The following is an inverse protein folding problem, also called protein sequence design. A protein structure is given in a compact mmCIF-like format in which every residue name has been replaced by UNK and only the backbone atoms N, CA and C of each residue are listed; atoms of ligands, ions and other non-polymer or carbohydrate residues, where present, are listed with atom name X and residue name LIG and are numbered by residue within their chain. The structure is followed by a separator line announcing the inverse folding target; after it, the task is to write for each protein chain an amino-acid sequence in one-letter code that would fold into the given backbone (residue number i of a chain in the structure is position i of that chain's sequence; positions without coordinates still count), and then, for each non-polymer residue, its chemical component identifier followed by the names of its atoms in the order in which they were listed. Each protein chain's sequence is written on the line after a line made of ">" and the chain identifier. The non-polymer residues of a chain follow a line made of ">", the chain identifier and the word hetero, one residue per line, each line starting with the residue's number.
data_IF_965785000976
#
_entry.id   IF_965785000976
#
_cell.length_a   1.000
_cell.length_b   1.000
_cell.length_c   1.000
_cell.angle_alpha   90.00
_cell.angle_beta   90.00
_cell.angle_gamma   90.00
#
_symmetry.space_group_name_H-M   'P 1'
#
loop_
_entity.id
_entity.type
_entity.pdbx_description
1 polymer ?
2 non-polymer ?
3 non-polymer ?
4 non-polymer ?
5 non-polymer ?
6 water ?
#
# COMPACT_ATOMS: atom_id res chain seq x y z
N UNK A 1 -0.64 -17.63 -1.90
CA UNK A 1 -2.00 -17.28 -1.58
C UNK A 1 -2.07 -15.90 -0.93
N UNK A 2 -3.15 -15.17 -1.15
CA UNK A 2 -3.38 -13.89 -0.43
C UNK A 2 -4.09 -14.18 0.90
N UNK A 3 -3.35 -13.95 1.99
CA UNK A 3 -3.76 -14.42 3.32
C UNK A 3 -4.20 -13.32 4.27
N UNK A 4 -4.10 -12.03 3.90
CA UNK A 4 -4.59 -10.95 4.78
C UNK A 4 -4.87 -9.73 3.92
N UNK A 5 -5.69 -8.84 4.50
CA UNK A 5 -5.63 -7.42 4.11
C UNK A 5 -4.38 -6.85 4.78
N UNK A 6 -3.39 -6.41 4.05
CA UNK A 6 -2.16 -5.82 4.60
C UNK A 6 -2.42 -4.34 4.92
N UNK A 7 -3.00 -3.57 4.02
CA UNK A 7 -3.21 -2.14 4.34
C UNK A 7 -4.26 -1.57 3.41
N UNK A 8 -4.74 -0.39 3.83
CA UNK A 8 -5.60 0.51 3.01
C UNK A 8 -4.74 1.74 2.68
N UNK A 9 -4.52 2.02 1.41
CA UNK A 9 -3.77 3.20 1.00
C UNK A 9 -4.66 4.40 0.86
N UNK A 10 -4.45 5.41 1.65
CA UNK A 10 -5.31 6.61 1.76
C UNK A 10 -4.49 7.82 1.35
N UNK A 11 -4.89 8.48 0.27
CA UNK A 11 -4.16 9.69 -0.23
C UNK A 11 -4.65 10.94 0.50
N UNK A 12 -3.69 11.82 0.79
CA UNK A 12 -3.97 13.07 1.49
C UNK A 12 -3.03 14.18 1.00
N UNK A 13 -3.53 15.40 1.13
CA UNK A 13 -2.69 16.54 0.69
C UNK A 13 -1.60 16.84 1.69
N UNK A 14 -1.87 16.68 2.98
CA UNK A 14 -0.97 17.00 4.09
C UNK A 14 -0.88 15.80 5.05
N UNK A 15 0.23 15.10 4.93
CA UNK A 15 0.44 13.87 5.74
C UNK A 15 0.36 14.23 7.22
N UNK A 16 1.06 15.30 7.66
CA UNK A 16 1.11 15.58 9.12
C UNK A 16 -0.31 15.87 9.65
N UNK A 17 -1.11 16.62 8.90
CA UNK A 17 -2.47 16.98 9.35
C UNK A 17 -3.35 15.72 9.41
N UNK A 18 -3.20 14.87 8.41
CA UNK A 18 -4.07 13.65 8.35
C UNK A 18 -3.64 12.66 9.44
N UNK A 19 -2.35 12.43 9.65
CA UNK A 19 -1.82 11.64 10.77
C UNK A 19 -2.43 12.13 12.09
N UNK A 20 -2.45 13.45 12.30
CA UNK A 20 -3.02 14.00 13.56
C UNK A 20 -4.53 13.75 13.65
N UNK A 21 -5.22 13.83 12.53
CA UNK A 21 -6.66 13.50 12.50
C UNK A 21 -6.92 12.09 13.04
N UNK A 22 -6.13 11.12 12.49
CA UNK A 22 -6.34 9.71 12.88
C UNK A 22 -5.92 9.51 14.36
N UNK A 23 -4.87 10.18 14.82
CA UNK A 23 -4.48 10.09 16.25
C UNK A 23 -5.55 10.70 17.18
N UNK A 24 -5.97 11.91 16.84
CA UNK A 24 -6.92 12.62 17.72
C UNK A 24 -8.29 11.94 17.73
N UNK A 25 -8.74 11.42 16.59
CA UNK A 25 -10.09 10.91 16.45
C UNK A 25 -10.22 9.49 16.98
N UNK A 26 -9.24 8.62 16.64
CA UNK A 26 -9.32 7.17 16.91
C UNK A 26 -8.25 6.66 17.87
N UNK A 27 -7.26 7.44 18.14
CA UNK A 27 -6.11 7.03 18.99
C UNK A 27 -5.08 6.25 18.23
N UNK A 28 -5.16 6.18 16.91
CA UNK A 28 -4.17 5.41 16.13
C UNK A 28 -2.83 6.15 16.12
N UNK A 29 -1.75 5.42 16.42
CA UNK A 29 -0.41 6.02 16.45
C UNK A 29 0.40 5.62 15.22
N UNK A 30 1.45 6.37 14.95
CA UNK A 30 2.37 6.09 13.82
C UNK A 30 3.28 4.90 14.13
N UNK A 31 3.21 3.83 13.32
CA UNK A 31 4.11 2.67 13.43
C UNK A 31 5.40 2.98 12.71
N UNK A 32 5.40 3.67 11.60
CA UNK A 32 6.56 3.92 10.74
C UNK A 32 6.29 5.03 9.79
N UNK A 33 7.29 5.80 9.41
CA UNK A 33 7.17 6.81 8.34
C UNK A 33 8.38 6.67 7.42
N UNK A 34 8.19 6.87 6.14
CA UNK A 34 9.29 6.82 5.17
C UNK A 34 8.92 7.56 3.91
N UNK A 35 9.92 7.94 3.13
CA UNK A 35 9.76 8.54 1.81
C UNK A 35 10.18 7.51 0.79
N UNK A 36 9.37 7.32 -0.26
CA UNK A 36 9.69 6.39 -1.36
C UNK A 36 9.82 7.26 -2.59
N UNK A 37 11.05 7.62 -2.99
CA UNK A 37 11.19 8.61 -4.09
C UNK A 37 10.78 7.94 -5.42
N UNK A 38 11.03 6.65 -5.63
CA UNK A 38 10.59 5.96 -6.88
C UNK A 38 9.08 6.14 -7.06
N UNK A 39 8.32 5.86 -5.99
CA UNK A 39 6.84 5.91 -6.07
C UNK A 39 6.34 7.34 -5.94
N UNK A 40 7.14 8.27 -5.40
CA UNK A 40 6.75 9.67 -5.25
C UNK A 40 5.77 9.90 -4.10
N UNK A 41 6.05 9.26 -2.97
CA UNK A 41 5.18 9.42 -1.76
C UNK A 41 6.03 9.63 -0.51
N UNK A 42 5.42 10.35 0.43
CA UNK A 42 5.83 10.36 1.85
C UNK A 42 4.69 9.66 2.61
N UNK A 43 5.04 8.63 3.35
CA UNK A 43 3.95 7.79 3.91
C UNK A 43 4.10 7.60 5.38
N UNK A 44 3.00 7.35 6.03
CA UNK A 44 2.93 6.93 7.45
C UNK A 44 2.09 5.67 7.49
N UNK A 45 2.57 4.64 8.18
CA UNK A 45 1.82 3.43 8.51
C UNK A 45 1.29 3.52 9.90
N UNK A 46 -0.02 3.30 10.06
CA UNK A 46 -0.70 3.25 11.38
C UNK A 46 -1.19 1.82 11.56
N UNK A 47 -0.63 1.07 12.53
CA UNK A 47 -1.03 -0.31 12.76
C UNK A 47 -2.37 -0.41 13.47
N UNK A 48 -3.35 -1.12 12.90
CA UNK A 48 -4.66 -1.27 13.53
C UNK A 48 -4.80 -2.59 14.24
N UNK A 49 -4.24 -3.68 13.72
CA UNK A 49 -4.42 -5.00 14.33
C UNK A 49 -3.35 -5.92 13.79
N UNK A 50 -3.11 -7.02 14.51
CA UNK A 50 -2.39 -8.18 13.94
C UNK A 50 -3.37 -9.11 13.26
N UNK A 51 -2.84 -9.99 12.38
CA UNK A 51 -3.67 -10.91 11.58
C UNK A 51 -3.25 -12.39 11.74
N UNK A 52 -4.20 -13.23 11.42
CA UNK A 52 -4.11 -14.70 11.74
C UNK A 52 -3.01 -15.35 10.89
N UNK A 53 -2.51 -14.77 9.79
CA UNK A 53 -1.37 -15.30 9.02
C UNK A 53 -0.01 -14.91 9.60
N UNK A 54 0.03 -14.24 10.76
CA UNK A 54 1.24 -13.74 11.38
C UNK A 54 1.65 -12.34 11.00
N UNK A 55 0.87 -11.72 10.11
CA UNK A 55 1.14 -10.35 9.71
C UNK A 55 0.29 -9.34 10.47
N UNK A 56 0.09 -8.20 9.84
CA UNK A 56 -0.63 -7.09 10.45
C UNK A 56 -1.39 -6.33 9.39
N UNK A 57 -2.29 -5.47 9.85
CA UNK A 57 -3.12 -4.60 8.98
C UNK A 57 -2.92 -3.17 9.39
N UNK A 58 -2.68 -2.31 8.42
CA UNK A 58 -2.33 -0.92 8.60
C UNK A 58 -3.25 0.02 7.81
N UNK A 59 -3.30 1.26 8.24
CA UNK A 59 -3.65 2.38 7.34
C UNK A 59 -2.36 2.95 6.82
N UNK A 60 -2.21 3.05 5.50
CA UNK A 60 -1.04 3.67 4.86
C UNK A 60 -1.48 5.03 4.36
N UNK A 61 -1.09 6.09 5.03
CA UNK A 61 -1.42 7.49 4.64
C UNK A 61 -0.33 7.99 3.71
N UNK A 62 -0.67 8.58 2.59
CA UNK A 62 0.30 8.93 1.54
C UNK A 62 0.07 10.36 1.13
N UNK A 63 1.14 11.17 1.17
CA UNK A 63 1.12 12.50 0.50
C UNK A 63 2.11 12.44 -0.65
N UNK A 64 1.84 13.14 -1.77
CA UNK A 64 2.76 13.13 -2.89
C UNK A 64 4.01 13.95 -2.60
N UNK A 65 5.14 13.50 -3.15
CA UNK A 65 6.43 14.27 -3.10
C UNK A 65 6.54 15.17 -4.32
N UNK A 66 5.68 14.95 -5.31
CA UNK A 66 5.70 15.66 -6.61
C UNK A 66 4.34 15.48 -7.29
N UNK A 67 3.97 16.43 -8.13
CA UNK A 67 2.66 16.43 -8.81
C UNK A 67 2.65 15.30 -9.83
N UNK A 68 3.79 15.06 -10.49
CA UNK A 68 3.95 14.02 -11.53
C UNK A 68 4.28 12.70 -10.86
N UNK A 69 3.24 12.12 -10.23
CA UNK A 69 3.34 10.86 -9.47
C UNK A 69 1.96 10.22 -9.50
N UNK A 70 1.90 8.93 -9.19
CA UNK A 70 0.59 8.26 -9.10
C UNK A 70 -0.34 8.99 -8.13
N UNK A 71 0.13 9.27 -6.92
CA UNK A 71 -0.74 9.89 -5.89
C UNK A 71 -0.96 11.37 -6.22
N UNK A 72 0.04 12.06 -6.76
CA UNK A 72 -0.18 13.50 -7.07
C UNK A 72 -1.26 13.66 -8.13
N UNK A 73 -1.21 12.82 -9.15
CA UNK A 73 -2.20 12.87 -10.25
C UNK A 73 -3.57 12.51 -9.70
N UNK A 74 -3.63 11.46 -8.90
CA UNK A 74 -4.90 11.00 -8.37
C UNK A 74 -5.55 12.06 -7.49
N UNK A 75 -4.79 12.70 -6.60
CA UNK A 75 -5.36 13.72 -5.71
C UNK A 75 -5.87 14.91 -6.54
N UNK A 76 -5.14 15.25 -7.59
CA UNK A 76 -5.52 16.40 -8.43
C UNK A 76 -6.90 16.14 -9.07
N UNK A 77 -7.15 14.91 -9.50
CA UNK A 77 -8.42 14.50 -10.18
C UNK A 77 -9.52 14.25 -9.15
N UNK A 78 -9.22 13.63 -8.00
CA UNK A 78 -10.30 13.04 -7.17
C UNK A 78 -10.45 13.67 -5.78
N UNK A 79 -9.46 14.42 -5.30
CA UNK A 79 -9.43 14.85 -3.89
C UNK A 79 -8.99 13.71 -2.98
N UNK A 80 -8.94 14.04 -1.71
CA UNK A 80 -8.41 13.10 -0.69
C UNK A 80 -9.39 11.93 -0.55
N UNK A 81 -8.83 10.73 -0.27
CA UNK A 81 -9.67 9.54 -0.04
C UNK A 81 -8.88 8.27 -0.29
N UNK A 82 -9.60 7.16 -0.31
CA UNK A 82 -8.97 5.84 -0.53
C UNK A 82 -8.39 5.76 -1.93
N UNK A 83 -7.12 5.40 -2.02
CA UNK A 83 -6.36 5.28 -3.26
C UNK A 83 -6.16 3.84 -3.70
N UNK A 84 -5.90 2.92 -2.75
CA UNK A 84 -5.63 1.52 -3.14
C UNK A 84 -5.91 0.59 -1.97
N UNK A 85 -5.99 -0.71 -2.21
CA UNK A 85 -6.05 -1.72 -1.14
C UNK A 85 -4.90 -2.67 -1.36
N UNK A 86 -4.32 -3.23 -0.32
CA UNK A 86 -3.18 -4.15 -0.44
C UNK A 86 -3.48 -5.47 0.27
N UNK A 87 -3.17 -6.58 -0.39
CA UNK A 87 -3.28 -7.95 0.13
C UNK A 87 -1.86 -8.47 0.41
N UNK A 88 -1.71 -9.07 1.58
CA UNK A 88 -0.43 -9.71 1.90
C UNK A 88 -0.38 -11.18 1.52
N UNK A 89 0.86 -11.60 1.24
CA UNK A 89 1.19 -12.95 0.76
C UNK A 89 2.61 -13.26 1.25
N UNK A 90 2.89 -14.56 1.39
CA UNK A 90 4.26 -15.02 1.68
C UNK A 90 5.09 -15.12 0.42
N UNK A 91 4.49 -14.98 -0.76
CA UNK A 91 5.23 -15.12 -2.03
C UNK A 91 4.58 -14.29 -3.13
N UNK A 92 4.92 -13.02 -3.14
CA UNK A 92 4.29 -12.07 -4.08
C UNK A 92 4.74 -12.46 -5.50
N UNK A 93 5.96 -12.93 -5.66
CA UNK A 93 6.41 -13.30 -7.05
C UNK A 93 5.50 -14.40 -7.60
N UNK A 94 5.20 -15.44 -6.85
CA UNK A 94 4.38 -16.58 -7.33
C UNK A 94 2.96 -16.10 -7.56
N UNK A 95 2.37 -15.34 -6.61
CA UNK A 95 0.96 -14.90 -6.74
C UNK A 95 0.83 -13.96 -7.92
N UNK A 96 1.77 -13.07 -8.12
CA UNK A 96 1.75 -12.14 -9.26
C UNK A 96 1.82 -12.95 -10.57
N UNK A 97 2.67 -13.97 -10.65
CA UNK A 97 2.73 -14.80 -11.89
C UNK A 97 1.40 -15.50 -12.15
N UNK A 98 0.75 -16.04 -11.13
CA UNK A 98 -0.51 -16.77 -11.28
C UNK A 98 -1.59 -15.81 -11.77
N UNK A 99 -1.60 -14.57 -11.24
CA UNK A 99 -2.59 -13.57 -11.64
C UNK A 99 -2.33 -13.06 -13.09
N UNK A 100 -1.07 -12.86 -13.42
CA UNK A 100 -0.68 -12.49 -14.83
C UNK A 100 -1.28 -13.54 -15.77
N UNK A 101 -1.20 -14.81 -15.40
CA UNK A 101 -1.69 -15.91 -16.26
C UNK A 101 -3.19 -15.94 -16.38
N UNK A 102 -3.95 -15.15 -15.62
CA UNK A 102 -5.39 -14.99 -15.76
C UNK A 102 -5.73 -13.81 -16.65
N UNK A 103 -4.76 -13.02 -17.15
CA UNK A 103 -5.01 -11.88 -18.05
C UNK A 103 -5.33 -10.59 -17.36
N UNK A 104 -5.19 -10.57 -16.01
CA UNK A 104 -5.20 -9.28 -15.26
C UNK A 104 -3.84 -8.60 -15.41
N UNK A 105 -3.80 -7.31 -15.74
CA UNK A 105 -2.54 -6.59 -15.95
C UNK A 105 -1.79 -6.47 -14.63
N UNK A 106 -0.60 -7.01 -14.55
CA UNK A 106 0.37 -6.82 -13.45
C UNK A 106 1.30 -5.71 -13.85
N UNK A 107 1.39 -4.62 -13.11
CA UNK A 107 2.09 -3.43 -13.59
C UNK A 107 3.62 -3.64 -13.58
N UNK A 108 4.21 -4.45 -12.75
CA UNK A 108 5.69 -4.58 -12.74
C UNK A 108 6.12 -5.96 -13.24
N UNK A 109 7.20 -6.10 -14.03
CA UNK A 109 7.70 -7.46 -14.33
C UNK A 109 8.13 -8.22 -13.06
N UNK A 110 8.70 -7.50 -12.12
CA UNK A 110 9.31 -8.07 -10.91
C UNK A 110 8.85 -7.17 -9.77
N UNK A 111 8.57 -7.73 -8.60
CA UNK A 111 8.21 -6.84 -7.50
C UNK A 111 9.25 -5.76 -7.17
N UNK A 112 8.79 -4.60 -6.74
CA UNK A 112 9.57 -3.39 -6.47
C UNK A 112 9.60 -3.15 -4.93
N UNK A 113 10.48 -2.27 -4.49
CA UNK A 113 10.58 -1.98 -3.03
C UNK A 113 9.41 -1.12 -2.57
N UNK A 114 8.80 -1.56 -1.48
CA UNK A 114 7.77 -0.78 -0.80
C UNK A 114 8.18 -0.54 0.65
N UNK A 115 7.21 -0.31 1.49
CA UNK A 115 7.35 0.16 2.89
C UNK A 115 8.17 -0.83 3.71
N UNK A 116 9.08 -0.35 4.56
CA UNK A 116 9.77 -1.24 5.50
C UNK A 116 10.41 -2.45 4.78
N UNK A 117 11.02 -2.16 3.62
CA UNK A 117 11.74 -3.15 2.81
C UNK A 117 10.84 -4.20 2.16
N UNK A 118 9.51 -4.01 2.19
CA UNK A 118 8.56 -4.99 1.58
C UNK A 118 8.84 -5.04 0.07
N UNK A 119 8.28 -6.08 -0.55
CA UNK A 119 8.30 -6.19 -2.03
C UNK A 119 6.86 -6.21 -2.53
N UNK A 120 6.62 -5.34 -3.53
CA UNK A 120 5.20 -5.01 -3.88
C UNK A 120 5.01 -5.11 -5.38
N UNK A 121 3.78 -5.32 -5.81
CA UNK A 121 3.40 -5.12 -7.23
C UNK A 121 1.98 -4.63 -7.20
N UNK A 122 1.45 -4.23 -8.33
CA UNK A 122 0.09 -3.69 -8.44
C UNK A 122 -0.64 -4.33 -9.61
N UNK A 123 -1.95 -4.43 -9.50
CA UNK A 123 -2.87 -4.90 -10.55
C UNK A 123 -3.62 -3.69 -11.05
N UNK A 124 -3.83 -3.59 -12.37
CA UNK A 124 -4.47 -2.41 -12.97
C UNK A 124 -5.92 -2.29 -12.51
N UNK A 125 -6.35 -1.10 -12.01
CA UNK A 125 -7.70 -0.96 -11.53
C UNK A 125 -8.78 -1.24 -12.54
N UNK A 126 -8.47 -0.99 -13.83
CA UNK A 126 -9.54 -1.27 -14.81
C UNK A 126 -9.73 -2.76 -15.01
N UNK A 127 -8.85 -3.64 -14.55
CA UNK A 127 -9.02 -5.09 -14.58
C UNK A 127 -9.52 -5.64 -13.25
N UNK A 128 -9.72 -4.74 -12.28
CA UNK A 128 -10.13 -5.16 -10.91
C UNK A 128 -11.41 -4.45 -10.49
N UNK A 129 -12.33 -4.18 -11.40
CA UNK A 129 -13.61 -3.50 -11.09
C UNK A 129 -13.35 -2.20 -10.35
N UNK A 130 -12.37 -1.41 -10.77
CA UNK A 130 -12.14 -0.04 -10.31
C UNK A 130 -11.27 0.11 -9.06
N UNK A 131 -10.70 -1.03 -8.60
CA UNK A 131 -9.90 -0.98 -7.34
C UNK A 131 -8.42 -1.20 -7.67
N UNK A 132 -7.59 -0.17 -7.45
CA UNK A 132 -6.13 -0.36 -7.56
C UNK A 132 -5.74 -1.35 -6.46
N UNK A 133 -5.11 -2.42 -6.83
CA UNK A 133 -4.91 -3.57 -5.90
C UNK A 133 -3.43 -3.86 -5.81
N UNK A 134 -2.87 -3.77 -4.65
CA UNK A 134 -1.45 -4.07 -4.36
C UNK A 134 -1.33 -5.47 -3.80
N UNK A 135 -0.24 -6.16 -4.16
CA UNK A 135 0.17 -7.43 -3.55
C UNK A 135 1.50 -7.21 -2.85
N UNK A 136 1.61 -7.63 -1.59
CA UNK A 136 2.86 -7.31 -0.83
C UNK A 136 3.31 -8.55 -0.04
N UNK A 137 4.66 -8.75 -0.06
CA UNK A 137 5.35 -9.65 0.89
C UNK A 137 6.27 -8.83 1.79
N UNK A 138 6.01 -8.93 3.08
CA UNK A 138 6.81 -8.25 4.11
C UNK A 138 8.24 -8.75 4.04
N UNK A 139 9.18 -7.86 4.41
CA UNK A 139 10.62 -8.22 4.43
C UNK A 139 10.90 -9.18 5.56
N UNK A 140 10.33 -8.89 6.74
CA UNK A 140 10.44 -9.79 7.91
C UNK A 140 9.42 -10.91 7.69
N UNK A 141 9.88 -12.15 7.51
CA UNK A 141 8.98 -13.32 7.28
C UNK A 141 8.08 -13.52 8.52
N UNK A 142 6.81 -13.88 8.29
CA UNK A 142 5.72 -13.96 9.30
C UNK A 142 5.59 -15.39 9.85
N UNK A 143 5.21 -15.53 11.13
CA UNK A 143 4.90 -16.82 11.82
C UNK A 143 3.42 -16.89 12.19
N UNK A 144 2.56 -17.56 11.37
CA UNK A 144 1.11 -17.66 11.62
C UNK A 144 0.65 -17.94 13.07
#
# INVERSE_FOLDING_TARGET
>A
SLTRIDHIGIACHDLDATVEFYRATYGFEVFHTEVNEEQGVREAMLKINDTSDGGASYLQLLEPTREDSAVGKWLAKNGEGVHHIAFGTADVDADAADIRDKGVRVLYDEPRRGTMGSRITFLHPKDCHGVLTELVTSAAVESPEH
#
